data_IF_864753278528
#
_entry.id   IF_864753278528
#
_cell.length_a   1.000
_cell.length_b   1.000
_cell.length_c   1.000
_cell.angle_alpha   90.00
_cell.angle_beta   90.00
_cell.angle_gamma   90.00
#
_symmetry.space_group_name_H-M   'P 1'
#
loop_
_entity.id
_entity.type
_entity.pdbx_description
1 polymer ?
#
# COMPACT_ATOMS: atom_id res chain seq x y z
N UNK A 1 -35.07 29.90 36.93
CA UNK A 1 -34.21 29.22 35.85
C UNK A 1 -33.05 27.89 36.08
N UNK A 2 -34.09 27.12 35.23
CA UNK A 2 -33.33 25.36 35.66
C UNK A 2 -32.22 25.28 34.91
N UNK A 3 -30.83 24.87 35.28
CA UNK A 3 -30.10 24.63 34.55
C UNK A 3 -30.29 23.38 34.10
N UNK A 4 -30.11 23.24 32.68
CA UNK A 4 -30.46 22.01 31.68
C UNK A 4 -28.96 20.94 31.88
N UNK A 5 -28.90 20.36 32.16
CA UNK A 5 -28.09 19.07 32.14
C UNK A 5 -27.66 18.61 30.62
N UNK A 6 -26.37 19.02 30.78
CA UNK A 6 -25.37 18.83 29.09
C UNK A 6 -25.15 17.42 29.77
N UNK A 7 -26.03 16.30 28.81
CA UNK A 7 -26.11 14.71 28.93
C UNK A 7 -25.12 14.38 27.53
N UNK A 8 -23.58 13.85 27.57
CA UNK A 8 -22.66 13.53 26.88
C UNK A 8 -22.88 12.17 25.84
N UNK A 9 -23.78 11.68 26.46
CA UNK A 9 -24.32 10.17 25.36
C UNK A 9 -25.70 10.37 25.18
N UNK A 10 -26.41 11.28 24.59
CA UNK A 10 -26.93 11.38 23.27
C UNK A 10 -26.43 10.58 22.22
N UNK A 11 -26.75 9.29 22.27
CA UNK A 11 -26.57 8.51 20.84
C UNK A 11 -26.28 9.25 19.36
N UNK A 12 -24.98 9.74 19.09
CA UNK A 12 -25.14 9.78 17.19
C UNK A 12 -25.12 8.57 16.37
N UNK A 13 -26.55 8.52 16.28
CA UNK A 13 -27.00 7.51 14.94
C UNK A 13 -27.43 8.53 14.02
N UNK A 14 -27.14 9.45 14.08
CA UNK A 14 -27.29 10.52 12.70
C UNK A 14 -26.36 9.69 11.78
N UNK A 15 -26.43 9.07 10.75
CA UNK A 15 -25.95 8.54 9.47
C UNK A 15 -25.26 9.90 8.97
N UNK A 16 -24.04 10.28 9.06
CA UNK A 16 -23.59 11.30 8.27
C UNK A 16 -23.39 11.26 7.20
N UNK A 17 -24.29 11.92 6.62
CA UNK A 17 -24.29 11.51 4.60
C UNK A 17 -22.87 11.63 4.22
N UNK A 18 -22.75 10.24 3.94
CA UNK A 18 -20.69 10.47 3.47
C UNK A 18 -20.60 11.09 1.84
N UNK A 19 -19.67 11.64 1.50
CA UNK A 19 -19.60 12.17 0.26
C UNK A 19 -19.84 11.35 -0.53
N UNK A 20 -20.07 10.88 -1.39
CA UNK A 20 -20.00 10.25 -2.85
C UNK A 20 -19.19 9.79 -3.48
N UNK A 21 -17.70 10.10 -3.26
CA UNK A 21 -16.76 9.32 -3.29
C UNK A 21 -16.69 8.68 -2.49
N UNK A 22 -16.01 7.57 -2.93
CA UNK A 22 -15.45 6.34 -2.10
C UNK A 22 -14.72 5.14 -2.44
N UNK A 23 -13.64 5.07 -1.84
CA UNK A 23 -12.64 4.09 -1.62
C UNK A 23 -13.38 2.51 -1.43
N UNK A 24 -13.73 1.43 -2.10
CA UNK A 24 -14.34 0.27 -1.72
C UNK A 24 -12.80 -0.55 -1.15
N UNK A 25 -12.06 -1.09 -0.26
CA UNK A 25 -11.51 -2.05 0.39
C UNK A 25 -12.08 -3.67 -0.16
N UNK A 26 -11.40 -4.03 -1.14
CA UNK A 26 -11.37 -5.44 -1.18
C UNK A 26 -10.89 -6.71 -0.44
N UNK A 27 -11.31 -6.74 0.72
CA UNK A 27 -10.25 -7.56 1.68
C UNK A 27 -10.41 -9.37 1.25
N UNK A 28 -11.31 -9.52 0.10
CA UNK A 28 -10.95 -11.13 -0.10
C UNK A 28 -9.87 -10.71 -1.30
N UNK A 29 -9.58 -9.72 -2.13
CA UNK A 29 -8.15 -9.72 -3.44
C UNK A 29 -7.19 -9.57 -2.70
N UNK A 30 -7.11 -8.85 -1.04
CA UNK A 30 -6.04 -8.71 -0.17
C UNK A 30 -5.73 -10.13 0.32
N UNK A 31 -6.40 -11.15 0.53
CA UNK A 31 -6.33 -12.32 0.82
C UNK A 31 -5.55 -13.49 -0.27
N UNK A 32 -6.15 -13.41 -1.57
CA UNK A 32 -5.33 -13.45 -2.85
C UNK A 32 -4.43 -13.31 -2.99
N UNK A 33 -4.30 -11.46 -2.80
CA UNK A 33 -2.96 -11.50 -2.95
C UNK A 33 -1.34 -12.04 -2.30
N UNK A 34 -2.13 -11.74 -0.60
CA UNK A 34 -1.44 -12.42 0.00
C UNK A 34 -0.95 -14.19 0.34
N UNK A 35 -2.31 -14.75 -0.63
CA UNK A 35 -1.88 -16.22 -0.73
C UNK A 35 -0.88 -16.36 -1.78
N UNK A 36 -1.55 -15.94 -3.14
CA UNK A 36 -0.14 -15.67 -4.06
C UNK A 36 1.22 -15.58 -3.64
N UNK A 37 1.51 -14.25 -3.20
CA UNK A 37 2.67 -13.89 -2.75
C UNK A 37 3.81 -14.82 -1.76
N UNK A 38 2.65 -15.77 -0.50
CA UNK A 38 3.01 -16.71 0.39
C UNK A 38 3.63 -17.81 -0.48
N UNK A 39 3.16 -18.29 -1.23
CA UNK A 39 3.08 -19.36 -2.66
C UNK A 39 4.87 -18.98 -3.51
N UNK A 40 5.15 -17.36 -3.88
CA UNK A 40 6.22 -17.29 -4.21
C UNK A 40 7.45 -17.17 -3.39
N UNK A 41 7.13 -16.88 -2.15
CA UNK A 41 7.75 -16.59 -1.25
C UNK A 41 8.38 -18.41 -0.42
N UNK A 42 7.22 -19.15 -0.91
CA UNK A 42 7.88 -20.40 -0.24
C UNK A 42 7.96 -20.43 1.18
N UNK A 43 9.59 -21.11 1.84
CA UNK A 43 10.03 -21.06 3.22
C UNK A 43 10.55 -19.37 3.73
N UNK A 44 10.79 -18.70 2.70
CA UNK A 44 10.46 -17.12 3.05
C UNK A 44 9.62 -16.92 3.96
N UNK A 45 9.58 -15.97 5.17
CA UNK A 45 8.95 -15.03 5.98
C UNK A 45 8.33 -13.93 5.21
N UNK A 46 6.99 -13.75 5.40
CA UNK A 46 6.54 -12.39 5.05
C UNK A 46 6.32 -11.00 5.60
N UNK A 47 7.51 -9.95 5.93
CA UNK A 47 6.85 -8.86 6.41
C UNK A 47 6.15 -7.68 5.32
N UNK A 48 4.97 -7.84 6.00
CA UNK A 48 3.89 -7.37 4.68
C UNK A 48 4.13 -5.78 5.32
N UNK A 49 4.50 -5.12 4.04
CA UNK A 49 4.46 -3.50 4.34
C UNK A 49 3.29 -2.99 4.03
N UNK A 50 3.02 -2.19 5.32
CA UNK A 50 1.44 -1.45 5.75
C UNK A 50 1.87 -0.03 5.67
N UNK A 51 2.90 0.42 5.10
CA UNK A 51 3.55 2.04 5.55
C UNK A 51 2.53 2.63 5.25
N UNK A 52 2.10 4.62 5.40
CA UNK A 52 1.16 5.29 4.89
C UNK A 52 0.53 4.70 4.59
N UNK A 53 -0.45 4.50 5.78
CA UNK A 53 -2.20 4.00 5.51
C UNK A 53 -2.36 2.88 5.57
N UNK A 54 -1.22 1.74 5.17
CA UNK A 54 -1.12 0.63 4.23
C UNK A 54 -1.25 0.88 2.76
N UNK A 55 -0.42 1.68 2.44
CA UNK A 55 -0.52 1.94 0.79
C UNK A 55 -1.90 2.86 0.51
N UNK A 56 -2.61 4.01 1.52
CA UNK A 56 -3.48 4.44 1.19
C UNK A 56 -5.03 3.53 1.46
N UNK A 57 -4.66 2.69 1.97
CA UNK A 57 -6.36 1.43 2.15
C UNK A 57 -7.06 1.29 3.40
N UNK A 58 -6.12 2.07 4.23
CA UNK A 58 -6.86 1.97 5.63
C UNK A 58 -5.49 0.94 6.99
N UNK A 59 -5.01 1.11 7.41
CA UNK A 59 -3.61 0.35 8.27
C UNK A 59 -4.52 -0.54 8.86
N UNK A 60 -6.13 -0.09 9.87
CA UNK A 60 -6.83 -1.24 10.84
C UNK A 60 -6.83 -2.08 10.20
N UNK A 61 -8.25 -2.37 8.72
CA UNK A 61 -8.52 -3.54 8.48
C UNK A 61 -7.61 -4.31 7.45
N UNK A 62 -6.23 -3.55 6.81
CA UNK A 62 -5.31 -4.03 5.95
C UNK A 62 -4.62 -5.35 6.74
N UNK A 63 -4.07 -4.44 8.12
CA UNK A 63 -3.41 -5.30 9.04
C UNK A 63 -3.76 -6.54 9.74
N UNK A 64 -4.60 -6.33 10.24
CA UNK A 64 -5.84 -7.09 11.03
C UNK A 64 -6.40 -8.02 9.63
N UNK A 65 -6.70 -7.70 8.86
CA UNK A 65 -6.84 -9.35 7.73
C UNK A 65 -5.78 -9.97 7.09
N UNK A 66 -4.72 -9.05 6.93
CA UNK A 66 -3.14 -9.98 6.76
C UNK A 66 -2.53 -11.02 8.35
N UNK A 67 -2.98 -10.40 9.64
CA UNK A 67 -2.87 -10.98 10.46
C UNK A 67 -3.49 -12.21 10.43
N UNK A 68 -5.08 -12.46 10.62
CA UNK A 68 -5.98 -13.09 10.99
C UNK A 68 -5.53 -14.70 9.50
N UNK A 69 -4.97 -13.80 8.34
CA UNK A 69 -4.60 -14.80 7.61
C UNK A 69 -3.35 -15.36 7.82
N UNK A 70 -2.58 -15.48 9.08
CA UNK A 70 -1.37 -15.84 9.70
C UNK A 70 0.09 -15.04 8.99
N UNK A 71 -0.24 -13.83 9.18
CA UNK A 71 1.03 -12.75 8.75
C UNK A 71 1.40 -12.07 10.33
N UNK A 72 2.46 -12.62 10.56
CA UNK A 72 2.79 -11.98 12.14
C UNK A 72 3.83 -10.85 12.06
N UNK A 73 4.62 -10.72 10.90
CA UNK A 73 5.32 -9.53 11.02
C UNK A 73 5.06 -8.84 9.84
N UNK A 74 5.36 -7.41 10.22
CA UNK A 74 4.95 -6.09 9.64
C UNK A 74 5.95 -5.06 9.26
N UNK A 75 6.22 -4.09 8.35
CA UNK A 75 7.06 -3.33 8.64
C UNK A 75 6.19 -1.78 7.83
N UNK A 76 6.67 -0.88 8.85
CA UNK A 76 5.82 0.44 8.80
C UNK A 76 7.12 1.97 8.25
N UNK A 77 6.86 2.83 8.36
CA UNK A 77 8.22 3.72 8.05
C UNK A 77 9.20 4.35 9.67
N UNK A 78 7.76 4.83 10.59
CA UNK A 78 8.49 5.32 11.29
C UNK A 78 7.58 4.96 12.90
N UNK A 79 8.30 5.09 14.26
CA UNK A 79 7.75 5.32 15.59
C UNK A 79 5.72 5.27 15.40
N UNK A 80 5.43 6.88 14.87
CA UNK A 80 4.09 6.67 14.89
C UNK A 80 3.28 5.81 14.60
N UNK A 81 3.28 5.63 13.69
CA UNK A 81 2.93 4.18 12.21
C UNK A 81 3.18 3.33 13.19
N UNK A 82 4.08 2.52 13.79
CA UNK A 82 4.38 1.50 14.45
C UNK A 82 3.49 1.41 15.79
N UNK A 83 3.59 2.69 16.38
CA UNK A 83 2.59 3.04 17.71
C UNK A 83 1.36 2.54 17.36
N UNK A 84 0.69 2.98 16.42
CA UNK A 84 -0.90 3.00 16.06
C UNK A 84 -0.90 1.70 15.15
N UNK A 85 -0.19 0.97 14.77
CA UNK A 85 -0.14 -0.44 14.44
C UNK A 85 -0.11 -1.30 15.18
N UNK A 86 0.58 -1.16 16.15
CA UNK A 86 0.79 -1.94 17.55
C UNK A 86 -0.67 -2.27 18.20
N UNK A 87 -1.09 -1.17 18.66
CA UNK A 87 -2.62 -1.04 18.86
C UNK A 87 -3.80 -1.65 18.10
N UNK A 88 -3.93 -1.66 17.41
CA UNK A 88 -4.80 -2.89 16.19
C UNK A 88 -4.20 -4.60 16.00
N UNK A 89 -3.18 -4.87 16.20
CA UNK A 89 -2.51 -5.89 16.20
C UNK A 89 -2.56 -6.91 17.47
N UNK A 90 -2.12 -6.06 18.77
CA UNK A 90 -1.47 -6.66 20.22
C UNK A 90 0.11 -6.60 19.88
N UNK A 91 0.13 -7.53 20.93
CA UNK A 91 1.38 -7.85 21.45
C UNK A 91 1.99 -8.98 20.33
N UNK A 92 1.61 -9.85 19.56
CA UNK A 92 2.18 -10.77 18.98
C UNK A 92 2.53 -10.87 17.49
N UNK A 93 2.34 -9.44 16.95
CA UNK A 93 3.15 -9.13 15.77
C UNK A 93 4.21 -8.70 15.89
N UNK A 94 5.30 -9.07 15.14
CA UNK A 94 6.84 -8.20 14.45
C UNK A 94 5.92 -7.22 14.19
N UNK A 95 6.87 -5.86 14.15
CA UNK A 95 6.44 -4.94 13.64
C UNK A 95 7.97 -3.76 13.14
N UNK A 96 8.29 -3.73 12.42
CA UNK A 96 9.82 -3.54 11.99
C UNK A 96 9.91 -1.76 11.26
N UNK A 97 10.35 -0.56 11.45
CA UNK A 97 10.70 0.32 11.42
C UNK A 97 11.63 0.98 10.26
N UNK A 98 11.46 0.62 9.00
CA UNK A 98 12.20 0.64 7.49
C UNK A 98 12.93 1.53 7.37
N UNK A 99 12.33 3.08 8.07
CA UNK A 99 13.41 4.52 8.10
C UNK A 99 14.16 4.37 8.99
N UNK A 100 14.28 3.50 9.92
CA UNK A 100 14.90 3.06 11.84
C UNK A 100 14.46 4.79 12.46
N UNK A 101 15.39 5.27 13.41
CA UNK A 101 14.90 6.59 14.08
C UNK A 101 15.48 7.84 13.57
N UNK A 102 14.20 8.73 13.50
CA UNK A 102 14.73 10.33 13.37
C UNK A 102 15.34 11.31 14.02
N UNK A 103 14.64 10.97 15.80
CA UNK A 103 15.05 11.26 16.50
C UNK A 103 15.42 10.13 17.93
N UNK A 104 16.12 10.71 19.01
CA UNK A 104 16.08 9.51 20.24
C UNK A 104 15.09 9.76 21.16
N UNK A 105 14.31 10.65 20.81
CA UNK A 105 13.01 10.08 21.75
C UNK A 105 11.95 9.52 21.08
N UNK A 106 12.21 8.91 19.77
CA UNK A 106 11.89 7.60 19.27
C UNK A 106 12.26 6.30 19.91
N UNK A 107 13.41 6.28 20.49
CA UNK A 107 13.48 5.03 21.18
C UNK A 107 12.68 4.91 22.42
N UNK A 108 12.33 5.59 23.27
CA UNK A 108 10.82 5.24 24.62
C UNK A 108 9.41 4.81 23.35
N UNK A 109 9.55 4.97 22.21
CA UNK A 109 8.36 4.73 21.73
C UNK A 109 8.24 3.32 21.28
N UNK A 110 9.90 3.14 20.99
CA UNK A 110 9.79 1.59 20.30
C UNK A 110 9.99 0.78 21.49
N UNK A 111 10.45 1.39 22.39
CA UNK A 111 10.49 0.57 23.76
C UNK A 111 9.06 0.07 24.81
N UNK A 112 8.09 1.06 24.42
CA UNK A 112 6.99 0.84 24.67
C UNK A 112 5.77 0.15 23.97
N UNK A 113 6.53 0.12 22.79
CA UNK A 113 5.18 -0.83 22.30
C UNK A 113 5.80 -1.43 21.35
N UNK A 114 7.41 -2.33 21.93
CA UNK A 114 7.66 -3.14 21.31
C UNK A 114 8.13 -3.54 19.60
N UNK A 115 8.44 -2.16 19.43
CA UNK A 115 9.11 -1.85 18.03
C UNK A 115 10.52 -2.22 17.79
N UNK A 116 10.43 -2.54 16.24
CA UNK A 116 12.21 -3.21 15.78
C UNK A 116 12.46 -1.71 15.05
N UNK A 117 13.57 -0.97 15.39
CA UNK A 117 13.76 -0.48 14.66
C UNK A 117 14.78 -0.55 13.46
N UNK A 118 15.36 0.15 12.32
CA UNK A 118 16.42 -0.22 11.71
C UNK A 118 17.31 0.72 12.16
N UNK A 119 18.61 0.29 11.86
CA UNK A 119 20.05 1.00 11.93
C UNK A 119 20.81 0.89 11.10
N UNK A 120 21.03 2.14 10.74
CA UNK A 120 22.20 2.59 9.08
C UNK A 120 23.15 3.52 9.75
N UNK A 121 23.47 3.88 10.85
CA UNK A 121 24.56 4.54 11.54
C UNK A 121 24.27 4.27 12.90
N UNK A 122 25.81 4.83 13.13
CA UNK A 122 26.36 5.00 14.47
C UNK A 122 25.43 5.76 15.64
N UNK A 123 25.20 6.98 15.44
CA UNK A 123 24.37 7.73 16.36
C UNK A 123 22.79 7.60 16.75
N UNK A 124 22.31 6.44 16.37
CA UNK A 124 21.30 5.20 15.91
C UNK A 124 21.61 4.03 17.63
N UNK A 125 22.61 3.65 17.15
CA UNK A 125 23.04 2.46 18.45
C UNK A 125 23.20 3.39 19.98
N UNK A 126 23.76 4.74 19.93
CA UNK A 126 24.37 5.46 21.08
C UNK A 126 23.11 6.30 21.17
N UNK A 127 22.38 6.67 20.99
CA UNK A 127 20.61 6.68 21.07
C UNK A 127 20.09 5.72 21.94
N UNK A 128 20.04 4.43 21.46
CA UNK A 128 19.38 3.41 21.97
C UNK A 128 20.15 2.68 23.23
N UNK A 129 21.32 2.91 23.43
CA UNK A 129 22.44 2.44 24.69
C UNK A 129 21.95 3.63 25.46
N UNK A 130 22.20 5.02 25.39
CA UNK A 130 21.55 6.30 26.52
C UNK A 130 20.42 5.87 26.93
N UNK A 131 18.96 5.36 26.54
CA UNK A 131 17.91 5.08 26.24
C UNK A 131 17.64 3.74 26.94
N UNK A 132 19.06 2.72 27.60
CA UNK A 132 18.68 1.36 27.75
C UNK A 132 18.06 0.73 26.85
N UNK A 133 18.56 0.95 25.71
CA UNK A 133 16.95 -0.09 25.08
C UNK A 133 17.16 -2.24 25.32
N UNK A 134 15.98 -2.41 25.12
CA UNK A 134 15.82 -3.71 25.40
C UNK A 134 15.38 -4.98 24.54
N UNK A 135 15.27 -4.22 23.41
CA UNK A 135 14.45 -4.56 22.13
C UNK A 135 15.72 -4.67 20.96
N UNK A 136 15.59 -5.48 19.78
CA UNK A 136 15.99 -5.95 18.84
C UNK A 136 16.07 -5.04 17.91
N UNK A 137 17.29 -5.21 16.79
CA UNK A 137 17.26 -4.31 16.01
C UNK A 137 17.63 -4.68 14.51
N UNK A 138 16.82 -4.28 13.62
CA UNK A 138 17.34 -4.54 12.21
C UNK A 138 18.79 -3.60 11.18
N UNK A 139 19.47 -4.19 11.07
CA UNK A 139 21.03 -3.50 10.36
C UNK A 139 20.45 -3.46 8.85
N UNK A 140 20.23 -1.94 8.53
CA UNK A 140 20.26 -2.09 7.07
C UNK A 140 21.62 -1.76 6.39
N UNK A 141 21.93 -2.14 5.38
CA UNK A 141 22.97 -1.63 4.51
C UNK A 141 22.78 -1.54 3.20
N UNK A 142 23.81 -0.10 2.32
CA UNK A 142 23.09 -0.13 1.29
C UNK A 142 24.12 -0.74 0.28
N UNK A 143 23.69 -1.69 -0.51
CA UNK A 143 24.53 -2.14 -1.53
C UNK A 143 24.90 -1.98 -3.04
N UNK A 144 24.08 -0.43 -3.04
CA UNK A 144 24.19 -0.30 -4.71
C UNK A 144 23.05 1.10 -4.40
N UNK A 145 21.77 1.04 -4.02
CA UNK A 145 20.77 2.01 -4.18
C UNK A 145 20.87 3.67 -4.40
N UNK A 146 21.94 3.74 -3.05
CA UNK A 146 22.35 4.97 -2.94
C UNK A 146 21.54 5.97 -2.09
N UNK A 147 20.80 5.20 -1.05
CA UNK A 147 19.32 5.78 -0.26
C UNK A 147 19.71 5.94 1.18
N UNK A 148 19.18 4.83 1.90
CA UNK A 148 19.33 4.08 2.95
C UNK A 148 19.99 3.04 3.77
N UNK A 149 21.42 3.09 4.06
CA UNK A 149 21.66 1.87 4.25
C UNK A 149 23.01 2.57 5.24
N UNK A 150 23.49 1.43 5.97
CA UNK A 150 25.36 1.37 6.55
C UNK A 150 25.99 1.64 5.10
N UNK A 151 27.33 2.27 5.16
CA UNK A 151 28.31 2.01 4.46
C UNK A 151 29.22 1.21 4.85
N UNK A 152 29.30 1.42 6.61
CA UNK A 152 30.23 -0.22 7.28
C UNK A 152 29.86 -0.33 7.85
N UNK A 153 28.95 -1.29 8.01
CA UNK A 153 28.19 -2.48 8.48
C UNK A 153 28.90 -3.24 9.68
N UNK A 154 30.26 -3.41 9.41
CA UNK A 154 30.88 -4.40 10.64
C UNK A 154 31.19 -3.43 11.57
N UNK A 155 31.20 -2.15 11.14
CA UNK A 155 31.78 -1.48 12.47
C UNK A 155 30.60 -0.79 13.22
N UNK A 156 29.12 -1.09 12.64
CA UNK A 156 27.80 -0.77 13.30
C UNK A 156 27.77 -2.35 14.17
N UNK A 157 27.35 -3.46 13.96
CA UNK A 157 27.75 -5.05 14.55
C UNK A 157 28.66 -4.88 15.78
N UNK A 158 30.24 -4.46 15.60
CA UNK A 158 30.98 -4.05 16.74
C UNK A 158 30.27 -3.47 18.35
N UNK A 159 29.65 -1.99 17.31
CA UNK A 159 29.27 -1.37 18.28
C UNK A 159 27.79 -1.87 19.30
N UNK A 160 26.83 -2.51 17.96
CA UNK A 160 25.71 -3.47 18.84
C UNK A 160 26.51 -3.98 19.63
N UNK A 161 27.35 -4.90 19.70
CA UNK A 161 27.98 -5.56 20.40
C UNK A 161 28.40 -5.19 21.95
N UNK A 162 29.32 -3.81 21.47
CA UNK A 162 29.78 -3.50 22.69
C UNK A 162 28.91 -2.60 23.41
N UNK A 163 27.45 -1.96 22.76
CA UNK A 163 26.52 -1.75 23.47
C UNK A 163 25.31 -2.87 24.16
N UNK A 164 25.89 -3.77 24.03
CA UNK A 164 24.59 -5.15 23.96
C UNK A 164 23.49 -4.76 23.55
N UNK A 165 23.27 -4.34 21.96
CA UNK A 165 22.01 -4.13 21.19
C UNK A 165 21.80 -5.40 20.35
N UNK A 166 20.72 -6.34 20.46
CA UNK A 166 20.30 -7.61 20.08
C UNK A 166 20.35 -6.87 18.62
N UNK A 167 20.60 -7.69 17.79
CA UNK A 167 20.29 -8.13 16.23
C UNK A 167 19.44 -8.56 15.86
N UNK A 168 18.25 -8.17 14.77
CA UNK A 168 17.30 -9.44 14.46
C UNK A 168 17.14 -10.06 13.16
N UNK A 169 18.30 -9.35 12.56
CA UNK A 169 18.74 -9.35 10.78
C UNK A 169 18.89 -8.27 10.39
N UNK A 170 19.29 -9.01 8.96
CA UNK A 170 20.72 -8.23 8.18
C UNK A 170 19.55 -7.46 6.79
N UNK A 171 19.22 -6.02 6.54
CA UNK A 171 18.47 -6.29 5.01
C UNK A 171 19.36 -5.32 4.12
N UNK A 172 18.88 -5.26 3.09
CA UNK A 172 18.89 -4.38 2.15
C UNK A 172 17.90 -3.96 1.02
N UNK A 173 18.30 -3.33 -0.25
CA UNK A 173 17.29 -3.25 -1.01
C UNK A 173 17.20 -2.76 -2.27
N UNK A 174 16.62 -3.41 -3.09
CA UNK A 174 17.10 -3.33 -4.84
C UNK A 174 16.40 -2.08 -5.61
N UNK A 175 17.22 -1.02 -6.48
CA UNK A 175 16.87 -0.59 -7.06
C UNK A 175 16.16 -0.32 -8.14
N UNK A 176 16.29 -1.64 -8.85
CA UNK A 176 16.13 -1.55 -10.38
C UNK A 176 15.02 -2.86 -10.69
N UNK A 177 14.21 -3.93 -9.40
CA UNK A 177 13.85 -4.65 -9.34
C UNK A 177 12.59 -4.98 -10.14
N UNK A 178 12.01 -3.91 -10.46
CA UNK A 178 10.83 -3.89 -11.61
C UNK A 178 11.27 -3.53 -13.15
N UNK A 179 12.45 -3.54 -13.27
CA UNK A 179 13.29 -3.94 -14.64
C UNK A 179 13.84 -5.05 -14.48
N UNK A 180 13.62 -6.47 -14.76
CA UNK A 180 14.54 -7.60 -13.98
C UNK A 180 15.60 -7.55 -15.03
N UNK A 181 16.00 -7.55 -16.07
CA UNK A 181 17.24 -7.58 -17.04
C UNK A 181 18.31 -6.42 -16.63
N UNK A 182 17.78 -5.46 -15.25
CA UNK A 182 18.69 -4.42 -15.31
C UNK A 182 20.01 -5.26 -14.45
N UNK A 183 21.05 -4.73 -14.87
CA UNK A 183 22.43 -5.26 -14.56
C UNK A 183 22.46 -5.03 -12.79
N UNK A 184 22.07 -4.02 -12.27
CA UNK A 184 22.29 -3.77 -11.07
C UNK A 184 21.76 -4.55 -9.78
N UNK A 185 20.74 -5.41 -10.60
CA UNK A 185 19.70 -5.89 -9.60
C UNK A 185 20.68 -7.25 -9.06
N UNK A 186 21.59 -8.28 -10.55
CA UNK A 186 22.58 -8.81 -9.97
C UNK A 186 24.02 -8.20 -8.96
N UNK A 187 23.99 -7.36 -9.68
CA UNK A 187 25.05 -6.80 -8.66
C UNK A 187 24.83 -6.44 -7.25
N UNK A 188 24.22 -5.85 -6.81
CA UNK A 188 23.35 -5.49 -5.61
C UNK A 188 22.75 -7.05 -4.98
N UNK A 189 22.26 -8.44 -5.12
CA UNK A 189 22.21 -9.33 -4.80
C UNK A 189 23.52 -9.96 -4.01
N UNK A 190 24.45 -9.94 -5.17
CA UNK A 190 25.57 -10.66 -4.53
C UNK A 190 26.53 -10.04 -4.11
N UNK A 191 26.44 -8.73 -3.80
CA UNK A 191 27.22 -7.72 -2.96
C UNK A 191 26.54 -8.16 -1.66
N UNK A 192 24.94 -8.15 -1.72
CA UNK A 192 24.37 -8.16 -0.59
C UNK A 192 24.45 -9.88 0.14
N UNK A 193 24.74 -10.84 -0.84
CA UNK A 193 24.44 -12.31 -0.55
C UNK A 193 26.50 -12.36 -0.07
N UNK A 194 27.10 -11.66 -0.81
CA UNK A 194 28.78 -11.71 0.28
C UNK A 194 28.78 -11.24 1.63
N UNK A 195 28.56 -9.96 1.95
CA UNK A 195 28.58 -9.13 2.93
C UNK A 195 27.92 -10.25 3.90
N UNK A 196 26.68 -10.66 3.66
CA UNK A 196 26.06 -11.39 4.77
C UNK A 196 26.63 -12.55 5.27
N UNK A 197 27.32 -13.32 3.73
CA UNK A 197 28.21 -14.34 4.57
C UNK A 197 29.29 -13.54 5.03
N UNK A 198 30.08 -13.10 4.78
CA UNK A 198 31.09 -12.35 5.58
C UNK A 198 30.94 -11.73 7.16
N UNK A 199 29.95 -11.24 7.27
CA UNK A 199 29.77 -10.43 8.83
C UNK A 199 28.60 -11.44 9.54
N UNK A 200 27.71 -11.57 9.19
CA UNK A 200 26.20 -11.64 9.65
C UNK A 200 26.14 -13.19 9.57
N UNK A 201 26.52 -14.11 8.70
CA UNK A 201 26.08 -15.27 8.23
C UNK A 201 24.81 -15.85 9.21
N UNK A 202 24.85 -15.68 10.49
CA UNK A 202 23.92 -16.37 11.39
C UNK A 202 22.44 -15.46 11.59
N UNK A 203 22.37 -14.12 11.20
CA UNK A 203 21.32 -13.51 11.30
C UNK A 203 20.43 -13.65 9.89
N UNK A 204 19.24 -13.52 10.45
CA UNK A 204 17.93 -13.79 8.99
C UNK A 204 18.25 -12.47 8.35
N UNK A 205 18.28 -12.68 6.70
CA UNK A 205 18.51 -12.16 6.04
C UNK A 205 17.14 -11.55 5.31
N UNK A 206 17.08 -10.56 4.78
CA UNK A 206 15.73 -9.97 4.02
C UNK A 206 16.37 -8.67 2.42
N UNK A 207 16.15 -8.96 1.30
CA UNK A 207 16.76 -8.49 0.27
C UNK A 207 15.28 -7.75 -0.55
N UNK A 208 14.91 -8.92 -0.69
CA UNK A 208 13.23 -8.51 -1.91
C UNK A 208 12.37 -7.74 -1.81
N UNK A 209 12.23 -7.14 -2.30
CA UNK A 209 10.77 -6.41 -2.04
C UNK A 209 9.71 -7.11 -2.69
N UNK A 210 8.47 -6.55 -3.40
CA UNK A 210 7.80 -7.19 -3.89
C UNK A 210 8.21 -7.39 -5.24
N UNK A 211 8.82 -6.68 -6.29
CA UNK A 211 9.55 -6.70 -7.66
C UNK A 211 10.16 -7.80 -7.65
N UNK A 212 11.06 -7.55 -6.43
CA UNK A 212 12.81 -8.71 -6.49
C UNK A 212 11.93 -10.11 -6.34
N UNK A 213 11.03 -10.54 -5.17
CA UNK A 213 10.28 -11.28 -5.45
C UNK A 213 9.74 -12.15 -6.59
N UNK A 214 9.09 -11.41 -7.43
CA UNK A 214 9.42 -12.07 -8.65
C UNK A 214 10.00 -12.61 -9.38
N UNK A 215 10.62 -11.00 -9.80
CA UNK A 215 11.93 -11.14 -10.85
C UNK A 215 13.31 -11.94 -10.13
N UNK A 216 13.80 -12.45 -9.32
CA UNK A 216 15.10 -12.60 -8.95
C UNK A 216 14.90 -13.38 -7.44
N UNK A 217 14.00 -14.74 -7.33
CA UNK A 217 13.61 -15.90 -6.80
C UNK A 217 14.75 -16.67 -6.34
N UNK A 218 15.67 -16.71 -7.28
CA UNK A 218 16.66 -17.20 -6.74
C UNK A 218 18.03 -16.79 -5.47
N UNK A 219 17.61 -15.67 -5.51
CA UNK A 219 18.23 -14.20 -4.11
C UNK A 219 17.07 -14.12 -3.10
N UNK A 220 16.03 -15.34 -2.97
CA UNK A 220 15.17 -15.34 -1.42
C UNK A 220 16.23 -15.31 -0.19
N UNK A 221 16.14 -14.68 0.53
CA UNK A 221 16.60 -14.94 1.93
C UNK A 221 15.46 -15.45 3.44
N UNK A 222 15.44 -15.23 4.37
CA UNK A 222 14.90 -15.76 4.88
C UNK A 222 13.47 -14.75 5.28
N UNK A 223 13.90 -13.75 4.86
CA UNK A 223 12.30 -12.84 4.49
C UNK A 223 12.30 -11.98 3.17
N UNK A 224 10.84 -11.82 2.70
CA UNK A 224 10.67 -10.88 1.77
C UNK A 224 9.76 -9.89 2.04
N UNK A 225 9.61 -8.94 1.70
CA UNK A 225 8.89 -7.62 1.90
C UNK A 225 8.14 -7.10 0.86
N UNK A 226 6.86 -8.18 0.91
CA UNK A 226 5.77 -7.14 -0.41
C UNK A 226 5.17 -5.91 0.37
N UNK A 227 5.07 -5.26 -0.46
CA UNK A 227 4.50 -3.96 -0.43
C UNK A 227 3.16 -3.71 -1.30
N UNK A 228 3.06 -3.44 -2.82
CA UNK A 228 3.06 -2.60 -3.75
C UNK A 228 1.84 -4.09 -4.18
N UNK A 229 2.83 -5.37 -4.16
CA UNK A 229 1.85 -6.62 -4.81
C UNK A 229 0.82 -6.83 -3.58
N UNK A 230 0.81 -6.56 -2.56
CA UNK A 230 -0.36 -6.76 -1.84
C UNK A 230 -1.63 -5.84 -2.18
N UNK A 231 -1.30 -5.05 -2.27
CA UNK A 231 -2.41 -3.84 -2.44
C UNK A 231 -2.97 -4.59 -4.36
N UNK A 232 -2.39 -5.21 -5.09
CA UNK A 232 -3.25 -5.85 -5.84
C UNK A 232 -2.64 -4.84 -7.30
N UNK A 233 -1.57 -4.09 -7.29
CA UNK A 233 -0.57 -3.22 -8.50
C UNK A 233 0.04 -4.44 -9.07
N UNK A 234 0.80 -4.88 -10.20
CA UNK A 234 1.74 -5.57 -10.41
C UNK A 234 2.69 -4.97 -10.45
N UNK A 235 4.06 -5.20 -9.92
CA UNK A 235 5.16 -4.77 -9.67
C UNK A 235 5.79 -4.58 -11.43
N UNK A 236 6.10 -5.79 -11.73
CA UNK A 236 5.85 -5.93 -12.89
C UNK A 236 4.86 -5.85 -14.26
N UNK A 237 4.61 -4.63 -14.74
CA UNK A 237 3.38 -5.10 -15.47
C UNK A 237 3.01 -5.79 -16.52
N UNK A 238 4.35 -5.98 -17.70
CA UNK A 238 4.73 -7.18 -18.53
C UNK A 238 4.90 -8.23 -17.91
N UNK A 239 5.06 -8.47 -16.58
CA UNK A 239 5.11 -9.98 -16.25
C UNK A 239 4.14 -10.14 -15.27
N UNK A 240 2.81 -10.05 -15.15
CA UNK A 240 1.51 -10.28 -14.56
C UNK A 240 1.35 -11.62 -13.59
N UNK A 241 1.17 -11.70 -12.44
CA UNK A 241 1.18 -12.36 -11.75
C UNK A 241 -0.38 -13.02 -11.07
N UNK A 242 -1.02 -12.08 -11.62
CA UNK A 242 -2.49 -12.89 -11.55
C UNK A 242 -2.68 -11.61 -9.94
N UNK A 243 -2.32 -10.65 -9.25
CA UNK A 243 -2.81 -9.99 -8.45
C UNK A 243 -4.27 -9.02 -9.25
N UNK A 244 -5.02 -8.81 -8.32
CA UNK A 244 -5.88 -7.97 -7.34
C UNK A 244 -6.34 -7.00 -6.99
N UNK A 245 -6.46 -5.87 -8.01
CA UNK A 245 -6.77 -4.60 -6.92
C UNK A 245 -7.47 -4.48 -5.61
N UNK A 246 -6.89 -4.21 -4.53
CA UNK A 246 -7.53 -3.97 -3.43
C UNK A 246 -8.06 -2.56 -3.14
N UNK A 247 -8.08 -1.92 -3.59
CA UNK A 247 -8.70 -0.49 -3.55
C UNK A 247 -9.53 -0.45 -5.01
N UNK A 248 -11.13 -0.30 -4.41
CA UNK A 248 -11.99 0.37 -5.98
C UNK A 248 -12.01 1.94 -5.73
N UNK A 249 -11.69 3.10 -6.39
CA UNK A 249 -12.12 4.32 -6.04
C UNK A 249 -12.88 4.60 -7.14
N UNK A 250 -14.55 5.17 -6.90
CA UNK A 250 -15.39 5.19 -7.25
C UNK A 250 -16.17 6.39 -7.10
N UNK A 251 -16.87 7.77 -7.83
CA UNK A 251 -17.81 8.70 -7.69
C UNK A 251 -19.11 8.58 -8.46
N UNK A 252 -19.93 8.84 -7.78
CA UNK A 252 -21.02 9.07 -8.45
C UNK A 252 -21.70 10.32 -9.46
N UNK A 253 -22.56 10.47 -9.89
CA UNK A 253 -22.96 11.16 -11.36
C UNK A 253 -23.99 11.63 -10.08
N UNK A 254 -23.93 13.31 -10.08
CA UNK A 254 -24.31 14.12 -9.45
C UNK A 254 -25.20 14.70 -10.66
N UNK A 255 -25.20 15.27 -11.84
CA UNK A 255 -25.85 15.21 -13.00
C UNK A 255 -25.44 15.34 -14.32
N UNK A 256 -26.46 14.97 -15.30
CA UNK A 256 -26.03 14.53 -16.09
C UNK A 256 -26.91 16.25 -17.76
N UNK A 257 -26.33 16.28 -18.30
CA UNK A 257 -26.69 17.92 -19.39
C UNK A 257 -26.16 17.26 -20.49
N UNK A 258 -26.68 17.83 -21.89
CA UNK A 258 -26.56 18.27 -22.64
C UNK A 258 -25.35 19.63 -23.37
N UNK A 259 -24.59 19.45 -23.76
CA UNK A 259 -23.84 20.48 -24.35
C UNK A 259 -24.05 20.98 -26.04
N UNK A 260 -23.71 21.89 -26.24
CA UNK A 260 -23.79 21.82 -28.17
C UNK A 260 -22.32 22.18 -28.76
N UNK A 261 -22.14 21.78 -29.42
CA UNK A 261 -20.77 21.85 -30.71
C UNK A 261 -20.47 23.38 -30.31
N UNK A 262 -18.96 23.21 -30.06
CA UNK A 262 -18.25 24.46 -29.86
C UNK A 262 -18.64 25.16 -28.56
N UNK A 263 -19.48 24.39 -27.76
CA UNK A 263 -18.95 25.07 -26.04
C UNK A 263 -17.99 24.55 -25.43
N UNK A 264 -17.54 25.34 -24.58
CA UNK A 264 -16.22 25.10 -23.75
C UNK A 264 -16.41 24.58 -22.21
N UNK A 265 -15.78 23.83 -22.06
CA UNK A 265 -16.09 23.30 -20.58
C UNK A 265 -14.64 23.32 -19.71
N UNK A 266 -15.17 23.30 -18.68
CA UNK A 266 -14.16 23.57 -17.10
C UNK A 266 -13.33 24.72 -17.06
N UNK A 267 -12.32 25.07 -16.31
CA UNK A 267 -11.53 25.84 -15.78
C UNK A 267 -10.77 25.71 -17.09
N UNK A 268 -10.91 27.72 -17.88
CA UNK A 268 -9.40 27.21 -18.74
C UNK A 268 -9.76 27.06 -19.87
N UNK A 269 -11.38 26.86 -19.99
CA UNK A 269 -12.20 26.46 -21.17
C UNK A 269 -11.23 25.08 -22.15
N UNK A 270 -10.62 24.63 -21.32
CA UNK A 270 -9.26 23.69 -21.73
C UNK A 270 -9.80 22.30 -23.18
N UNK A 271 -11.39 22.54 -22.98
CA UNK A 271 -11.93 21.41 -23.72
C UNK A 271 -13.12 22.30 -24.49
N UNK A 272 -13.16 21.87 -26.14
CA UNK A 272 -14.15 22.48 -26.78
C UNK A 272 -14.72 21.29 -27.39
N UNK A 273 -16.33 21.36 -27.51
CA UNK A 273 -17.38 20.24 -27.84
C UNK A 273 -17.19 20.37 -29.42
N UNK A 274 -16.83 19.13 -29.94
CA UNK A 274 -16.09 18.60 -31.67
C UNK A 274 -17.91 18.79 -31.99
N UNK A 275 -18.49 18.31 -31.18
CA UNK A 275 -19.94 18.06 -32.01
C UNK A 275 -20.63 18.07 -30.52
N UNK A 276 -22.36 18.21 -31.03
CA UNK A 276 -23.19 17.80 -29.69
C UNK A 276 -23.03 17.04 -28.98
N UNK A 277 -23.07 16.83 -27.09
CA UNK A 277 -22.63 15.67 -26.53
C UNK A 277 -23.26 15.65 -25.16
N UNK A 278 -23.10 15.02 -24.57
CA UNK A 278 -24.29 14.43 -23.02
C UNK A 278 -22.56 14.26 -21.92
N UNK A 279 -23.00 15.14 -21.15
CA UNK A 279 -22.04 15.42 -20.02
C UNK A 279 -22.15 14.69 -18.97
N UNK A 280 -21.38 14.04 -18.11
CA UNK A 280 -21.91 13.31 -16.34
C UNK A 280 -20.82 14.60 -15.80
N UNK A 281 -21.18 14.79 -14.66
CA UNK A 281 -20.44 15.63 -13.61
C UNK A 281 -20.84 14.92 -12.40
N UNK A 282 -19.23 14.50 -12.19
CA UNK A 282 -19.27 12.91 -11.21
C UNK A 282 -18.53 13.83 -9.70
N UNK A 283 -18.48 13.54 -8.67
CA UNK A 283 -17.93 13.81 -7.45
C UNK A 283 -16.93 13.17 -6.59
N UNK A 284 -16.19 13.60 -7.97
CA UNK A 284 -14.70 12.93 -7.06
C UNK A 284 -13.50 14.21 -8.17
N UNK A 285 -12.92 14.73 -7.38
CA UNK A 285 -11.77 15.82 -8.06
C UNK A 285 -10.30 15.40 -6.75
N UNK A 286 -9.61 16.74 -7.53
CA UNK A 286 -8.26 16.44 -7.21
C UNK A 286 -8.11 16.70 -5.49
N UNK A 287 -9.15 17.41 -4.74
CA UNK A 287 -9.15 17.45 -3.38
C UNK A 287 -9.65 15.93 -3.11
N UNK A 288 -9.96 14.96 -3.19
CA UNK A 288 -10.07 13.88 -3.27
C UNK A 288 -8.63 12.85 -3.55
N UNK A 289 -8.02 13.36 -4.25
CA UNK A 289 -6.90 12.24 -4.72
C UNK A 289 -7.19 12.17 -6.36
N UNK A 290 -7.91 12.50 -7.20
CA UNK A 290 -8.21 12.21 -8.32
C UNK A 290 -6.89 12.94 -9.01
N UNK A 291 -5.79 12.42 -10.02
CA UNK A 291 -5.00 12.87 -10.55
C UNK A 291 -5.32 14.13 -11.15
N UNK A 292 -4.93 15.12 -10.95
CA UNK A 292 -5.23 16.97 -11.78
C UNK A 292 -4.81 16.49 -13.52
N UNK A 293 -3.83 15.77 -13.56
CA UNK A 293 -3.38 15.13 -14.64
C UNK A 293 -3.97 14.66 -15.51
N UNK A 294 -4.92 13.76 -15.21
CA UNK A 294 -6.13 13.00 -16.13
C UNK A 294 -6.97 14.18 -17.32
N UNK A 295 -6.92 14.72 -16.44
CA UNK A 295 -7.39 16.37 -17.48
C UNK A 295 -7.45 15.71 -18.71
N UNK A 296 -8.58 15.61 -19.61
CA UNK A 296 -8.74 15.69 -21.03
C UNK A 296 -7.63 14.66 -21.67
N UNK A 297 -7.55 13.55 -20.90
CA UNK A 297 -6.52 12.23 -21.45
C UNK A 297 -6.94 10.51 -20.82
N UNK A 298 -7.77 10.44 -19.38
CA UNK A 298 -8.18 9.63 -18.49
C UNK A 298 -9.67 9.39 -18.75
N UNK A 299 -9.99 8.43 -18.61
CA UNK A 299 -11.22 8.15 -18.12
C UNK A 299 -11.57 7.24 -16.89
N UNK A 300 -12.83 7.25 -16.65
CA UNK A 300 -13.74 6.45 -16.05
C UNK A 300 -14.26 5.16 -16.22
N UNK A 301 -14.57 4.18 -16.01
CA UNK A 301 -15.48 2.79 -16.34
C UNK A 301 -16.81 2.90 -15.75
N UNK A 302 -17.65 2.56 -16.34
CA UNK A 302 -18.81 2.33 -16.07
C UNK A 302 -19.41 0.93 -17.52
N UNK A 303 -19.92 0.17 -16.66
CA UNK A 303 -20.52 -1.37 -17.13
C UNK A 303 -19.79 -1.77 -18.65
N UNK A 304 -18.12 -1.82 -18.17
CA UNK A 304 -17.35 -1.96 -19.23
C UNK A 304 -17.18 -1.12 -20.37
N UNK A 305 -17.42 0.00 -20.27
CA UNK A 305 -17.35 1.32 -21.34
C UNK A 305 -16.72 2.34 -20.59
N UNK A 306 -15.29 2.67 -21.53
CA UNK A 306 -14.80 3.70 -20.97
C UNK A 306 -15.06 5.04 -21.33
N UNK A 307 -15.81 6.08 -20.06
CA UNK A 307 -15.66 7.52 -20.36
C UNK A 307 -14.93 8.34 -20.46
N UNK A 308 -14.78 8.89 -21.21
CA UNK A 308 -13.92 10.31 -20.83
C UNK A 308 -13.87 11.15 -20.00
N UNK A 309 -12.70 11.47 -19.66
CA UNK A 309 -12.74 12.77 -18.59
C UNK A 309 -12.65 13.86 -19.84
N UNK A 310 -13.28 14.71 -19.70
CA UNK A 310 -13.05 15.91 -20.11
C UNK A 310 -12.97 17.33 -19.85
N UNK A 311 -12.37 17.93 -20.02
CA UNK A 311 -12.02 19.64 -19.34
C UNK A 311 -10.99 19.27 -17.99
N UNK A 312 -10.79 20.26 -17.76
CA UNK A 312 -9.92 20.08 -16.04
C UNK A 312 -10.78 19.43 -15.20
N UNK A 313 -9.70 18.52 -14.22
CA UNK A 313 -10.97 18.38 -13.07
C UNK A 313 -10.68 19.01 -11.88
N UNK A 314 -11.72 19.29 -11.11
CA UNK A 314 -11.78 20.27 -10.41
C UNK A 314 -11.27 19.86 -8.96
N UNK A 315 -11.62 20.74 -8.11
CA UNK A 315 -11.48 20.33 -7.01
C UNK A 315 -11.95 19.10 -6.37
N UNK A 316 -13.37 19.53 -6.91
CA UNK A 316 -14.29 18.61 -6.10
C UNK A 316 -15.17 17.43 -7.02
N UNK A 317 -15.17 17.88 -8.15
CA UNK A 317 -15.65 17.20 -9.64
C UNK A 317 -14.71 16.97 -10.50
N UNK A 318 -15.35 15.73 -11.35
CA UNK A 318 -14.65 16.00 -12.72
C UNK A 318 -15.98 15.83 -13.44
N UNK A 319 -15.87 16.10 -14.89
CA UNK A 319 -16.48 16.11 -16.12
C UNK A 319 -16.26 14.33 -17.12
N UNK A 320 -17.07 13.68 -17.73
CA UNK A 320 -16.99 13.13 -18.08
C UNK A 320 -18.13 13.00 -19.29
N UNK A 321 -17.53 12.59 -20.71
CA UNK A 321 -17.95 12.65 -22.03
C UNK A 321 -19.25 11.28 -21.94
N UNK A 322 -20.35 10.91 -21.80
CA UNK A 322 -21.26 10.16 -21.25
C UNK A 322 -22.17 9.69 -22.81
N UNK A 323 -21.70 10.61 -24.14
CA UNK A 323 -22.54 10.53 -25.22
C UNK A 323 -23.01 8.62 -25.45
N UNK A 324 -23.76 8.64 -25.89
CA UNK A 324 -24.25 7.00 -26.29
C UNK A 324 -24.06 5.99 -24.85
N UNK A 325 -23.83 6.80 -23.55
CA UNK A 325 -23.98 5.75 -22.75
C UNK A 325 -25.32 5.33 -21.99
N UNK A 326 -25.88 4.86 -20.95
CA UNK A 326 -26.96 4.57 -20.08
C UNK A 326 -26.80 5.26 -19.00
N UNK A 327 -25.96 5.59 -18.88
CA UNK A 327 -25.50 6.27 -17.54
C UNK A 327 -26.30 7.02 -17.18
N UNK A 328 -27.15 6.78 -15.71
CA UNK A 328 -27.92 8.03 -15.14
C UNK A 328 -26.94 8.90 -13.70
N UNK A 329 -28.17 9.67 -13.21
CA UNK A 329 -27.75 10.64 -12.22
C UNK A 329 -28.17 9.36 -10.72
N UNK A 330 -27.09 9.69 -10.07
CA UNK A 330 -26.81 8.66 -8.91
C UNK A 330 -26.02 7.11 -9.13
N UNK A 331 -25.62 7.14 -10.49
CA UNK A 331 -24.68 5.92 -10.97
C UNK A 331 -23.43 5.94 -9.88
N UNK A 332 -22.33 5.03 -10.22
CA UNK A 332 -21.49 4.86 -10.00
C UNK A 332 -20.67 4.74 -10.55
N UNK A 333 -19.32 5.55 -11.17
CA UNK A 333 -18.38 5.35 -12.11
C UNK A 333 -16.98 4.86 -11.10
N UNK A 334 -16.47 4.27 -11.72
CA UNK A 334 -15.37 3.54 -11.58
C UNK A 334 -14.14 3.93 -11.59
N UNK A 335 -12.69 4.80 -11.29
CA UNK A 335 -11.81 5.38 -11.56
C UNK A 335 -10.61 4.66 -11.43
N UNK A 336 -10.44 3.83 -10.58
CA UNK A 336 -9.12 2.32 -10.85
C UNK A 336 -10.07 1.38 -9.99
N UNK A 337 -9.45 0.18 -10.10
CA UNK A 337 -10.53 -1.43 -9.68
C UNK A 337 -10.08 -2.29 -10.34
N UNK A 338 -10.98 -3.24 -10.33
CA UNK A 338 -11.01 -4.40 -11.28
C UNK A 338 -10.90 -4.36 -12.47
N UNK A 339 -11.85 -3.50 -12.78
CA UNK A 339 -12.43 -3.26 -14.50
C UNK A 339 -11.43 -2.55 -15.03
N UNK A 340 -10.49 -1.48 -14.23
CA UNK A 340 -9.42 -0.64 -14.26
C UNK A 340 -8.59 -0.74 -13.78
N UNK A 341 -7.46 -1.30 -13.88
CA UNK A 341 -6.73 -1.61 -12.98
C UNK A 341 -5.57 -0.06 -12.77
N UNK A 342 -5.22 0.32 -11.69
CA UNK A 342 -4.03 1.40 -11.38
C UNK A 342 -3.00 0.86 -11.58
N UNK A 343 -2.35 -0.03 -12.64
CA UNK A 343 -1.56 0.14 -13.07
C UNK A 343 -1.83 1.06 -14.38
N UNK A 344 -2.93 0.72 -15.12
CA UNK A 344 -3.40 0.99 -16.30
C UNK A 344 -3.08 2.76 -16.16
N UNK A 345 -4.01 3.10 -15.30
CA UNK A 345 -4.03 4.74 -14.87
C UNK A 345 -2.90 5.21 -14.56
N UNK A 346 -2.27 4.33 -13.80
CA UNK A 346 -0.79 4.97 -13.78
C UNK A 346 -0.05 5.90 -15.20
N UNK A 347 -0.08 4.26 -15.51
CA UNK A 347 0.85 4.47 -17.17
C UNK A 347 -0.09 5.64 -18.12
N UNK A 348 -1.12 6.13 -17.92
CA UNK A 348 -1.65 7.20 -18.90
C UNK A 348 -0.72 8.66 -18.54
N UNK A 349 -0.49 8.66 -17.30
CA UNK A 349 0.31 9.75 -16.53
C UNK A 349 1.98 9.49 -16.17
N UNK A 350 2.39 8.47 -16.99
CA UNK A 350 3.61 8.45 -16.70
C UNK A 350 3.97 8.37 -15.37
N UNK A 351 3.30 7.58 -14.49
CA UNK A 351 3.94 7.51 -12.97
C UNK A 351 3.61 6.03 -12.70
N UNK A 352 3.45 5.86 -11.08
CA UNK A 352 3.44 4.70 -10.61
C UNK A 352 2.27 4.24 -9.53
N UNK A 353 1.51 2.92 -9.64
CA UNK A 353 0.39 2.76 -8.64
C UNK A 353 0.66 3.53 -7.48
N UNK A 354 1.45 3.55 -6.73
CA UNK A 354 1.88 3.71 -5.55
C UNK A 354 1.19 5.42 -5.29
N UNK A 355 1.38 6.59 -6.12
CA UNK A 355 1.01 7.87 -6.14
C UNK A 355 -0.40 7.79 -6.49
N UNK A 356 -0.70 6.83 -6.76
CA UNK A 356 -2.52 6.52 -7.46
C UNK A 356 -3.07 6.76 -5.92
N UNK A 357 -2.51 5.47 -5.11
CA UNK A 357 -3.11 5.20 -3.61
C UNK A 357 -3.19 5.34 -2.59
N UNK A 358 -1.66 6.04 -2.88
CA UNK A 358 -1.46 6.91 -1.33
C UNK A 358 -1.88 8.13 -1.38
N UNK A 359 -2.06 8.61 -2.78
CA UNK A 359 -2.55 10.08 -2.93
C UNK A 359 -4.08 10.32 -2.35
N UNK A 360 -4.63 9.24 -2.07
CA UNK A 360 -6.14 9.25 -1.77
C UNK A 360 -6.46 10.35 -0.64
N UNK A 361 -7.22 11.48 -0.59
CA UNK A 361 -7.21 12.20 0.78
C UNK A 361 -8.55 11.48 1.69
N UNK A 362 -8.06 11.96 2.58
CA UNK A 362 -8.91 11.16 4.13
C UNK A 362 -10.07 11.48 3.98
N UNK A 363 -10.64 12.59 3.10
CA UNK A 363 -12.20 12.63 3.14
C UNK A 363 -12.81 11.81 2.14
N UNK A 364 -12.06 10.86 1.43
CA UNK A 364 -12.78 9.77 0.93
C UNK A 364 -12.95 8.53 2.02
N UNK A 365 -13.98 7.99 1.90
CA UNK A 365 -13.91 7.04 2.71
C UNK A 365 -13.61 6.00 2.23
N UNK A 366 -12.99 4.87 3.08
CA UNK A 366 -12.23 3.94 3.12
C UNK A 366 -13.24 2.73 3.40
N UNK A 367 -14.15 1.71 2.45
CA UNK A 367 -15.41 0.84 3.43
C UNK A 367 -14.67 -0.42 2.78
N UNK A 368 -14.43 -1.02 4.01
CA UNK A 368 -13.95 -2.33 3.87
C UNK A 368 -15.20 -3.25 3.30
N UNK A 369 -14.85 -4.13 2.15
CA UNK A 369 -15.72 -5.04 1.56
C UNK A 369 -15.42 -6.46 1.96
N UNK A 370 -15.78 -7.11 3.15
CA UNK A 370 -15.39 -8.70 3.38
C UNK A 370 -15.32 -9.62 2.81
N UNK A 371 -14.19 -10.75 2.94
CA UNK A 371 -14.35 -12.02 2.26
C UNK A 371 -16.26 -12.47 2.33
N UNK A 372 -16.19 -12.96 1.05
CA UNK A 372 -17.30 -13.97 0.82
C UNK A 372 -17.26 -15.07 2.03
N UNK A 373 -17.95 -15.47 2.93
CA UNK A 373 -17.84 -16.77 3.23
C UNK A 373 -17.83 -17.98 2.46
N UNK A 374 -16.35 -18.00 2.89
CA UNK A 374 -15.86 -19.84 2.37
C UNK A 374 -17.43 -20.53 2.47
N UNK A 375 -17.52 -21.91 2.08
CA UNK A 375 -18.78 -23.03 2.17
C UNK A 375 -17.46 -23.65 3.09
N UNK A 376 -17.96 -24.40 4.09
CA UNK A 376 -17.24 -25.01 5.45
C UNK A 376 -16.52 -26.26 4.36
N UNK A 377 -15.07 -25.94 4.69
CA UNK A 377 -14.17 -27.41 4.25
C UNK A 377 -15.08 -28.80 4.04
N UNK A 378 -15.81 -28.94 3.02
CA UNK A 378 -16.03 -30.33 3.12
C UNK A 378 -14.86 -31.18 3.09
N UNK A 379 -14.45 -31.38 4.10
CA UNK A 379 -13.09 -33.17 3.66
C UNK A 379 -13.63 -34.20 3.20
N UNK A 380 -13.00 -33.92 1.44
CA UNK A 380 -13.12 -35.40 0.99
C UNK A 380 -13.62 -36.61 1.60
N UNK A 381 -14.27 -37.33 2.02
CA UNK A 381 -14.47 -38.82 3.00
C UNK A 381 -13.58 -39.66 2.16
N UNK A 382 -12.80 -40.12 2.86
CA UNK A 382 -11.59 -41.26 2.98
C UNK A 382 -12.96 -42.54 2.15
N UNK A 383 -12.91 -42.39 0.85
CA UNK A 383 -13.63 -43.63 0.21
C UNK A 383 -12.57 -44.83 0.57
N UNK A 384 -14.01 -45.34 1.64
CA UNK A 384 -13.74 -46.54 2.20
C UNK A 384 -12.87 -47.88 1.29
N UNK A 385 -11.83 -48.37 1.21
CA UNK A 385 -11.38 -49.77 0.94
C UNK A 385 -12.29 -50.95 1.63
N UNK A 386 -13.33 -51.33 0.96
CA UNK A 386 -13.90 -52.59 1.24
C UNK A 386 -14.33 -53.08 -0.20
N UNK A 387 -13.59 -54.37 -0.17
CA UNK A 387 -13.74 -55.40 -1.64
C UNK A 387 -12.28 -56.52 -1.63
#
# INVERSE_FOLDING_TARGET
MQAQSFDPMRKASETIAMRPAIAHIHLQNLLHNYQTLRQRAEHAQIMAVVKADAYGHGLKCISQTLQQAGCECFAVTDASEGALLRSYLGKKASIVLLSGLFESAEVSTCQTHHLTPVITEEKHIQWLSEKSFTGQVWLKVDTGMQRLGAKHPEQLIQSCHQHQIALAGIMSHLACADTPAHPLNTVQADAFYQLHQDIAPHLPASLLNSAGLIALPQHKHDIVRPGIALYGAEPIPHEPIGLKPVMQLSGQVMQIRDVLKGSTLSYGASFTAKDDMTIALVCLGYGDGLPRTLSNQGYAEFQGQHLPIVGRICMDFCLLDVSGSDLEVNDTVTFWGESLSPNTVASLLDTIPYTLMTGINQRVPRIPIPPKPQPPFVADGAAGASG
#
